data_IF_955365415760
#
_entry.id   IF_955365415760
#
_cell.length_a   1.000
_cell.length_b   1.000
_cell.length_c   1.000
_cell.angle_alpha   90.00
_cell.angle_beta   90.00
_cell.angle_gamma   90.00
#
_symmetry.space_group_name_H-M   'P 1'
#
loop_
_entity.id
_entity.type
_entity.pdbx_description
1 polymer ?
#
# COMPACT_ATOMS: atom_id res chain seq x y z
N UNK A 1 -16.89 -11.91 15.45
CA UNK A 1 -15.30 -11.38 14.90
C UNK A 1 -16.02 -10.37 13.88
N UNK A 2 -15.32 -8.94 13.99
CA UNK A 2 -16.01 -8.08 13.53
C UNK A 2 -15.42 -7.71 12.14
N UNK A 3 -15.66 -7.13 11.14
CA UNK A 3 -15.14 -7.43 9.58
C UNK A 3 -15.49 -5.95 9.29
N UNK A 4 -14.32 -5.05 9.04
CA UNK A 4 -14.49 -3.58 8.35
C UNK A 4 -13.67 -3.22 7.56
N UNK A 5 -14.10 -2.69 6.00
CA UNK A 5 -13.46 -2.46 4.84
C UNK A 5 -13.29 -0.71 4.41
N UNK A 6 -12.14 -0.20 4.21
CA UNK A 6 -12.30 0.86 4.18
C UNK A 6 -12.08 0.92 2.54
N UNK A 7 -12.76 2.29 2.05
CA UNK A 7 -13.14 2.07 0.64
C UNK A 7 -13.53 3.55 -0.20
N UNK A 8 -12.46 3.77 -0.81
CA UNK A 8 -12.39 5.24 -1.13
C UNK A 8 -12.50 5.03 -3.00
N UNK A 9 -13.27 6.52 -3.25
CA UNK A 9 -13.04 6.31 -4.66
C UNK A 9 -12.28 6.49 -5.51
N UNK A 10 -12.51 5.41 -6.91
CA UNK A 10 -10.93 5.33 -7.39
C UNK A 10 -10.10 6.64 -8.14
N UNK A 11 -10.55 7.44 -8.04
CA UNK A 11 -9.68 8.42 -8.63
C UNK A 11 -8.56 9.09 -7.25
N UNK A 12 -9.79 9.54 -6.51
CA UNK A 12 -9.18 9.99 -4.71
C UNK A 12 -7.73 8.85 -4.62
N UNK A 13 -8.30 7.85 -4.50
CA UNK A 13 -6.96 6.45 -4.22
C UNK A 13 -6.05 6.70 -4.85
N UNK A 14 -6.03 6.46 -6.37
CA UNK A 14 -5.11 6.71 -7.10
C UNK A 14 -3.99 8.05 -7.47
N UNK A 15 -4.69 8.98 -6.67
CA UNK A 15 -4.09 10.18 -6.51
C UNK A 15 -3.20 10.19 -5.35
N UNK A 16 -3.68 9.35 -4.18
CA UNK A 16 -3.23 9.54 -2.73
C UNK A 16 -1.75 8.39 -2.93
N UNK A 17 -2.08 7.00 -3.95
CA UNK A 17 -1.27 6.50 -4.40
C UNK A 17 -0.04 6.78 -4.97
N UNK A 18 0.14 7.95 -6.00
CA UNK A 18 0.84 8.76 -6.65
C UNK A 18 1.76 9.70 -5.84
N UNK A 19 0.96 10.68 -4.83
CA UNK A 19 1.52 10.85 -4.22
C UNK A 19 2.38 10.52 -3.33
N UNK A 20 2.06 9.39 -2.66
CA UNK A 20 2.60 8.63 -1.96
C UNK A 20 4.11 8.22 -2.30
N UNK A 21 3.92 7.59 -3.55
CA UNK A 21 5.14 7.46 -3.93
C UNK A 21 5.80 8.15 -4.40
N UNK A 22 5.88 9.06 -4.75
CA UNK A 22 6.38 10.27 -4.92
C UNK A 22 7.21 10.75 -3.51
N UNK A 23 6.48 11.11 -2.52
CA UNK A 23 7.26 11.11 -1.26
C UNK A 23 7.96 9.71 -0.97
N UNK A 24 7.64 8.43 -1.22
CA UNK A 24 8.73 7.63 -0.70
C UNK A 24 10.31 7.66 -1.43
N UNK A 25 10.20 7.70 -2.54
CA UNK A 25 11.31 8.35 -3.58
C UNK A 25 12.16 9.26 -3.00
N UNK A 26 11.26 10.44 -3.16
CA UNK A 26 11.76 11.76 -2.08
C UNK A 26 12.48 11.76 -0.91
N UNK A 27 11.80 10.96 0.02
CA UNK A 27 12.48 11.13 1.15
C UNK A 27 13.42 9.91 1.59
N UNK A 28 13.89 8.98 0.12
CA UNK A 28 14.94 8.57 0.16
C UNK A 28 15.47 7.23 -0.18
N UNK A 29 14.27 6.40 -0.35
CA UNK A 29 14.34 5.02 -0.63
C UNK A 29 15.39 4.58 -1.22
N UNK A 30 15.99 5.36 -2.62
CA UNK A 30 17.41 4.51 -3.26
C UNK A 30 18.16 4.95 -2.43
N UNK A 31 18.13 5.69 -1.53
CA UNK A 31 19.57 5.89 -0.49
C UNK A 31 19.41 4.59 0.67
N UNK A 32 18.21 4.12 0.94
CA UNK A 32 17.88 3.31 1.90
C UNK A 32 17.93 1.96 1.36
N UNK A 33 17.87 1.53 0.31
CA UNK A 33 18.49 0.11 -0.68
C UNK A 33 19.81 0.28 -0.98
N UNK A 34 20.52 1.50 -1.10
CA UNK A 34 22.22 1.18 -1.23
C UNK A 34 22.67 0.85 0.26
N UNK A 35 21.75 1.54 1.20
CA UNK A 35 22.29 0.66 2.50
C UNK A 35 22.19 -0.57 3.16
N UNK A 36 21.25 -0.61 2.72
CA UNK A 36 20.54 -2.88 2.59
C UNK A 36 21.73 -3.38 1.84
N UNK A 37 22.47 -2.97 0.69
CA UNK A 37 22.83 -3.55 -0.03
C UNK A 37 24.72 -3.31 0.43
N UNK A 38 24.94 -2.53 0.87
CA UNK A 38 25.93 -2.50 1.60
C UNK A 38 26.39 -2.89 3.17
N UNK A 39 25.06 -3.23 3.98
CA UNK A 39 25.40 -4.46 5.02
C UNK A 39 25.14 -6.02 4.35
N UNK A 40 25.03 -6.01 2.85
CA UNK A 40 24.93 -7.49 2.51
C UNK A 40 23.48 -7.94 2.45
N UNK A 41 22.68 -7.43 2.22
CA UNK A 41 21.79 -8.04 2.36
C UNK A 41 21.53 -8.38 0.73
N UNK A 42 20.98 -9.74 0.05
CA UNK A 42 20.92 -10.07 -0.88
C UNK A 42 20.44 -9.78 -1.58
N UNK A 43 19.84 -9.54 -2.62
CA UNK A 43 19.30 -8.95 -3.95
C UNK A 43 18.10 -9.46 -3.89
N UNK A 44 18.22 -11.23 -3.62
CA UNK A 44 16.72 -11.76 -3.65
C UNK A 44 16.08 -11.88 -2.60
N UNK A 45 16.64 -11.32 -1.12
CA UNK A 45 15.91 -11.05 -0.49
C UNK A 45 14.45 -10.85 -0.47
N UNK A 46 13.40 -11.00 0.26
CA UNK A 46 11.92 -10.45 0.45
C UNK A 46 11.94 -8.72 0.30
N UNK A 47 12.83 -8.50 1.06
CA UNK A 47 12.50 -6.82 1.11
C UNK A 47 12.39 -6.24 -0.24
N UNK A 48 13.24 -6.62 -1.38
CA UNK A 48 13.74 -6.11 -2.63
C UNK A 48 12.58 -6.66 -3.01
N UNK A 49 11.46 -7.20 -3.32
CA UNK A 49 10.44 -8.06 -3.58
C UNK A 49 9.48 -7.39 -3.50
N UNK A 50 9.85 -6.07 -2.85
CA UNK A 50 8.05 -5.00 -2.34
C UNK A 50 8.43 -4.23 -3.51
N UNK A 51 7.41 -3.57 -3.42
CA UNK A 51 6.35 -2.37 -4.56
C UNK A 51 7.72 -1.39 -4.28
N UNK A 52 8.17 -0.76 -4.75
CA UNK A 52 9.42 0.18 -4.74
C UNK A 52 10.44 0.26 -4.54
N UNK A 53 11.00 -1.23 -3.72
CA UNK A 53 12.36 -1.32 -3.66
C UNK A 53 13.18 -1.80 -4.94
N UNK A 54 11.78 -3.02 -5.48
CA UNK A 54 12.55 -3.45 -6.56
C UNK A 54 12.79 -2.60 -7.59
N UNK A 55 12.53 -1.47 -8.07
CA UNK A 55 12.35 -0.27 -8.68
C UNK A 55 13.70 0.52 -8.77
N UNK A 56 13.61 0.77 -7.19
CA UNK A 56 14.63 1.75 -6.23
C UNK A 56 16.18 0.62 -6.88
N UNK A 57 16.77 -0.26 -6.82
CA UNK A 57 17.55 -1.45 -7.09
C UNK A 57 17.63 -1.39 -8.85
N UNK A 58 16.89 -1.25 -9.62
CA UNK A 58 16.89 -0.78 -10.63
C UNK A 58 17.69 0.30 -11.23
N UNK A 59 17.25 1.32 -10.08
CA UNK A 59 17.64 2.63 -10.45
C UNK A 59 19.70 2.86 -10.31
N UNK A 60 19.92 1.85 -9.04
CA UNK A 60 20.78 2.32 -8.12
C UNK A 60 21.91 0.95 -9.29
N UNK A 61 21.26 -0.25 -10.33
CA UNK A 61 22.34 -0.29 -11.05
C UNK A 61 22.45 0.50 -12.43
N UNK A 62 22.17 1.33 -12.81
CA UNK A 62 21.82 2.10 -14.02
C UNK A 62 20.95 1.24 -14.83
N UNK A 63 19.91 0.49 -14.54
CA UNK A 63 19.03 0.06 -15.73
C UNK A 63 17.86 1.07 -15.82
N UNK A 64 17.17 1.46 -14.73
CA UNK A 64 16.02 2.97 -14.92
C UNK A 64 16.65 3.99 -14.28
N UNK A 65 15.67 5.39 -14.85
CA UNK A 65 16.08 6.29 -14.34
C UNK A 65 15.11 6.68 -12.97
N UNK A 66 15.44 7.24 -12.41
CA UNK A 66 14.34 7.55 -10.86
C UNK A 66 13.19 7.86 -11.29
N UNK A 67 12.70 8.61 -12.48
CA UNK A 67 11.00 9.23 -12.83
C UNK A 67 10.90 8.04 -13.59
N UNK A 68 11.07 7.00 -14.28
CA UNK A 68 10.98 5.34 -14.81
C UNK A 68 10.22 4.77 -13.23
N UNK A 69 11.21 4.53 -12.72
CA UNK A 69 11.20 3.56 -11.23
C UNK A 69 9.93 4.06 -10.76
N UNK A 70 9.82 5.42 -10.84
CA UNK A 70 8.46 6.25 -9.65
C UNK A 70 7.45 5.51 -10.43
N UNK A 71 6.98 5.88 -11.71
CA UNK A 71 6.06 5.75 -12.58
C UNK A 71 5.14 4.06 -12.28
N UNK A 72 6.66 3.07 -12.87
CA UNK A 72 6.40 1.59 -12.28
C UNK A 72 5.87 1.63 -11.42
N UNK A 73 6.57 2.18 -10.01
CA UNK A 73 6.50 2.04 -8.47
C UNK A 73 4.75 2.64 -8.93
N UNK A 74 4.18 3.87 -9.05
CA UNK A 74 2.97 3.78 -8.90
C UNK A 74 1.64 3.16 -9.83
N UNK A 75 2.26 2.51 -11.16
CA UNK A 75 1.30 1.66 -11.94
C UNK A 75 1.16 0.37 -10.70
N UNK A 76 2.05 -0.12 -10.28
CA UNK A 76 2.10 -1.39 -9.68
C UNK A 76 1.34 -1.67 -8.42
N UNK A 77 1.21 -0.23 -7.92
CA UNK A 77 0.98 -0.26 -6.51
C UNK A 77 -0.90 -0.07 -6.87
N UNK A 78 -1.01 0.75 -7.97
CA UNK A 78 -2.80 1.25 -8.47
C UNK A 78 -3.24 -0.93 -8.45
N UNK A 79 -1.95 -1.61 -9.55
CA UNK A 79 -2.63 -2.73 -9.21
C UNK A 79 -2.68 -3.74 -8.28
N UNK A 80 -2.29 -3.48 -7.83
CA UNK A 80 -1.90 -4.17 -6.23
C UNK A 80 -3.00 -3.83 -5.30
N UNK A 81 -3.55 -2.54 -4.78
CA UNK A 81 -4.73 -2.07 -4.49
C UNK A 81 -5.70 -2.68 -5.51
N UNK A 82 -5.93 -2.23 -6.44
CA UNK A 82 -7.12 -3.42 -7.50
C UNK A 82 -7.55 -4.81 -7.09
N UNK A 83 -6.42 -5.60 -6.96
CA UNK A 83 -6.16 -6.87 -6.62
C UNK A 83 -6.76 -7.04 -4.99
N UNK A 84 -6.31 -6.34 -4.51
CA UNK A 84 -6.30 -6.20 -2.71
C UNK A 84 -8.15 -6.19 -2.63
N UNK A 85 -8.83 -5.14 -3.82
CA UNK A 85 -10.13 -4.93 -3.58
C UNK A 85 -10.82 -5.68 -4.25
N UNK A 86 -10.22 -6.80 -5.10
CA UNK A 86 -10.81 -7.90 -5.63
C UNK A 86 -11.01 -8.98 -5.05
N UNK A 87 -9.70 -8.77 -4.22
CA UNK A 87 -9.83 -10.23 -2.96
C UNK A 87 -10.55 -9.60 -1.85
N UNK A 88 -10.79 -8.57 -1.06
CA UNK A 88 -11.97 -8.28 -0.09
C UNK A 88 -13.88 -8.35 -0.50
N UNK A 89 -13.86 -8.34 -1.85
CA UNK A 89 -15.01 -8.45 -2.50
C UNK A 89 -15.50 -10.19 -2.36
N UNK A 90 -14.68 -10.52 -2.16
CA UNK A 90 -15.15 -12.19 -2.26
C UNK A 90 -15.38 -12.52 -0.53
N UNK A 91 -14.49 -12.10 -0.04
CA UNK A 91 -15.00 -11.69 1.74
C UNK A 91 -16.50 -11.52 2.29
N UNK A 92 -16.73 -12.58 2.65
CA UNK A 92 -18.37 -12.35 3.29
C UNK A 92 -18.47 -11.86 4.75
N UNK A 93 -19.34 -11.21 5.12
CA UNK A 93 -19.22 -9.93 6.52
C UNK A 93 -17.86 -8.47 6.46
N UNK A 94 -17.96 -8.45 5.24
CA UNK A 94 -17.02 -6.98 5.49
C UNK A 94 -18.20 -5.53 5.36
N UNK A 95 -18.14 -5.13 6.59
CA UNK A 95 -19.04 -3.43 6.59
C UNK A 95 -18.20 -2.74 5.93
N UNK A 96 -18.03 -1.84 4.96
CA UNK A 96 -17.32 -0.85 3.92
C UNK A 96 -17.91 0.53 4.99
N UNK A 97 -16.93 1.00 4.66
CA UNK A 97 -16.80 2.15 5.28
C UNK A 97 -15.64 2.99 3.98
N UNK A 98 -16.38 4.74 4.46
CA UNK A 98 -15.22 5.69 3.96
C UNK A 98 -14.07 6.13 5.34
N UNK A 99 -12.91 6.26 4.80
CA UNK A 99 -11.92 6.18 5.73
C UNK A 99 -11.97 7.99 6.58
N UNK A 100 -13.03 8.94 6.07
CA UNK A 100 -13.40 10.10 6.54
C UNK A 100 -15.09 9.75 7.59
N UNK A 101 -15.21 8.13 7.74
CA UNK A 101 -16.45 7.87 8.58
C UNK A 101 -15.74 7.82 9.52
N UNK A 102 -14.90 8.02 10.62
CA UNK A 102 -14.49 7.85 11.80
C UNK A 102 -15.34 7.53 12.88
N UNK A 103 -16.48 8.45 13.20
CA UNK A 103 -17.61 8.23 14.01
C UNK A 103 -18.55 7.19 14.04
N UNK A 104 -18.86 6.70 12.45
CA UNK A 104 -19.89 5.61 12.60
C UNK A 104 -19.02 4.61 12.22
N UNK A 105 -17.67 4.41 12.01
CA UNK A 105 -17.10 2.99 12.41
C UNK A 105 -17.09 2.80 13.71
N UNK A 106 -16.79 3.76 14.90
CA UNK A 106 -16.75 3.87 16.13
C UNK A 106 -18.06 2.97 17.03
N UNK A 107 -19.62 4.03 16.11
CA UNK A 107 -20.13 3.57 16.33
C UNK A 107 -21.11 1.87 16.12
N UNK A 108 -20.45 1.11 14.82
CA UNK A 108 -20.52 0.44 14.86
C UNK A 108 -20.36 -0.70 14.75
N UNK A 109 -18.40 -0.64 15.75
CA UNK A 109 -18.13 -1.38 16.45
C UNK A 109 -18.75 -1.51 17.83
N UNK A 110 -19.04 -0.34 18.43
CA UNK A 110 -19.47 -0.69 20.14
C UNK A 110 -20.79 -1.28 19.98
N UNK A 111 -21.63 -0.81 18.74
CA UNK A 111 -23.03 -1.47 18.78
C UNK A 111 -22.89 -3.35 18.30
N UNK A 112 -22.07 -3.31 17.73
CA UNK A 112 -21.40 -5.00 17.40
C UNK A 112 -20.77 -5.81 18.65
N UNK A 113 -19.99 -5.06 19.80
CA UNK A 113 -19.48 -5.50 20.82
C UNK A 113 -20.54 -5.87 21.47
N UNK A 114 -21.37 -4.97 22.15
CA UNK A 114 -22.40 -4.82 23.46
C UNK A 114 -23.67 -5.64 22.76
N UNK A 115 -23.68 -5.65 21.25
CA UNK A 115 -25.00 -7.51 20.72
C UNK A 115 -23.91 -8.67 20.65
N UNK A 116 -22.66 -8.87 21.47
CA UNK A 116 -22.41 -10.31 21.63
C UNK A 116 -21.99 -10.44 22.86
N UNK A 117 -22.71 -9.53 23.87
CA UNK A 117 -22.78 -9.83 25.52
C UNK A 117 -23.66 -10.61 26.34
N UNK A 118 -24.72 -11.08 25.13
CA UNK A 118 -26.04 -11.59 25.32
C UNK A 118 -26.05 -12.85 24.46
#
# INVERSE_FOLDING_TARGET
MIKIGLKLKRNELYQRINQRVQRMFASGLIQEVARLQEQGIPEDAPPFRALGYKYAHQVLRGQLSEEKAIELTQRDTRHYAKRQMTWFKGMKGIHWFSPNQVAQIIEFIKKKWNSDEY
#
